data_IF_869490537936
#
_entry.id   IF_869490537936
#
_cell.length_a   1.000
_cell.length_b   1.000
_cell.length_c   1.000
_cell.angle_alpha   90.00
_cell.angle_beta   90.00
_cell.angle_gamma   90.00
#
_symmetry.space_group_name_H-M   'P 1'
#
loop_
_entity.id
_entity.type
_entity.pdbx_description
1 polymer ?
#
# COMPACT_ATOMS: atom_id res chain seq x y z
N UNK A 1 -10.72 -115.34 23.96
CA UNK A 1 -10.85 -113.45 24.01
C UNK A 1 -9.43 -112.65 22.97
N UNK A 2 -10.51 -112.36 22.01
CA UNK A 2 -9.75 -111.35 20.73
C UNK A 2 -10.30 -110.38 20.58
N UNK A 3 -10.86 -109.84 21.77
CA UNK A 3 -11.69 -108.25 21.60
C UNK A 3 -10.68 -107.26 21.71
N UNK A 4 -9.67 -107.29 22.24
CA UNK A 4 -8.78 -106.14 22.61
C UNK A 4 -8.48 -105.38 21.18
N UNK A 5 -7.93 -105.87 19.86
CA UNK A 5 -7.71 -105.19 18.77
C UNK A 5 -8.48 -104.30 18.07
N UNK A 6 -10.18 -104.92 18.24
CA UNK A 6 -11.56 -103.83 17.94
C UNK A 6 -11.34 -102.53 19.03
N UNK A 7 -11.01 -102.62 19.82
CA UNK A 7 -10.89 -101.30 21.01
C UNK A 7 -9.92 -100.39 20.67
N UNK A 8 -9.11 -100.60 20.12
CA UNK A 8 -7.88 -99.84 19.92
C UNK A 8 -7.45 -99.70 18.61
N UNK A 9 -8.66 -99.97 17.19
CA UNK A 9 -9.05 -99.24 16.04
C UNK A 9 -9.74 -98.02 16.28
N UNK A 10 -11.16 -98.56 17.54
CA UNK A 10 -11.90 -97.31 17.64
C UNK A 10 -11.36 -96.21 17.69
N UNK A 11 -10.88 -96.47 18.82
CA UNK A 11 -9.80 -95.58 19.99
C UNK A 11 -8.91 -94.81 19.17
N UNK A 12 -8.27 -95.30 17.99
CA UNK A 12 -7.50 -94.49 16.68
C UNK A 12 -8.42 -93.91 15.87
N UNK A 13 -9.52 -94.55 15.71
CA UNK A 13 -10.91 -93.46 14.77
C UNK A 13 -11.12 -92.11 15.40
N UNK A 14 -11.18 -92.45 16.81
CA UNK A 14 -12.16 -91.64 17.59
C UNK A 14 -11.29 -90.32 17.83
N UNK A 15 -10.02 -90.60 17.80
CA UNK A 15 -8.74 -89.94 18.55
C UNK A 15 -8.39 -88.91 16.87
N UNK A 16 -8.67 -89.44 15.60
CA UNK A 16 -8.59 -88.87 14.20
C UNK A 16 -9.59 -87.50 14.18
N UNK A 17 -10.72 -88.60 14.26
CA UNK A 17 -11.90 -87.65 14.12
C UNK A 17 -11.86 -86.46 15.26
N UNK A 18 -11.29 -86.37 16.35
CA UNK A 18 -11.50 -85.67 17.40
C UNK A 18 -10.27 -84.43 16.91
N UNK A 19 -9.03 -84.54 16.28
CA UNK A 19 -7.83 -83.85 15.99
C UNK A 19 -8.48 -83.41 14.29
N UNK A 20 -9.19 -83.61 13.65
CA UNK A 20 -9.82 -82.95 12.82
C UNK A 20 -10.89 -81.82 12.87
N UNK A 21 -11.24 -82.53 14.01
CA UNK A 21 -12.96 -81.37 14.28
C UNK A 21 -11.74 -80.42 15.04
N UNK A 22 -11.14 -80.27 16.20
CA UNK A 22 -10.33 -79.69 16.23
C UNK A 22 -9.20 -78.35 15.54
N UNK A 23 -8.53 -79.49 14.66
CA UNK A 23 -8.68 -78.76 13.49
C UNK A 23 -9.15 -78.11 12.94
N UNK A 24 -10.37 -78.22 12.72
CA UNK A 24 -11.50 -77.30 11.74
C UNK A 24 -11.54 -76.33 12.42
N UNK A 25 -12.48 -76.48 13.75
CA UNK A 25 -12.74 -75.20 14.86
C UNK A 25 -11.89 -74.23 15.26
N UNK A 26 -10.16 -74.93 14.87
CA UNK A 26 -9.32 -73.56 14.89
C UNK A 26 -9.74 -72.56 13.70
N UNK A 27 -9.63 -73.44 12.64
CA UNK A 27 -9.44 -72.90 11.26
C UNK A 27 -10.29 -71.77 11.12
N UNK A 28 -11.75 -72.31 11.48
CA UNK A 28 -13.13 -71.17 11.44
C UNK A 28 -13.21 -70.54 12.13
N UNK A 29 -12.48 -70.63 13.16
CA UNK A 29 -11.94 -69.16 14.30
C UNK A 29 -11.27 -68.13 13.97
N UNK A 30 -9.86 -68.66 13.04
CA UNK A 30 -9.00 -67.57 12.57
C UNK A 30 -9.83 -66.95 10.76
N UNK A 31 -10.69 -67.77 10.35
CA UNK A 31 -11.31 -67.02 9.22
C UNK A 31 -12.59 -65.67 9.80
N UNK A 32 -12.89 -66.16 11.08
CA UNK A 32 -13.91 -65.10 11.63
C UNK A 32 -12.61 -64.14 12.33
N UNK A 33 -11.58 -64.44 12.44
CA UNK A 33 -10.68 -63.15 13.33
C UNK A 33 -10.21 -62.30 12.23
N UNK A 34 -10.01 -62.85 10.99
CA UNK A 34 -9.33 -62.37 9.75
C UNK A 34 -10.18 -61.55 9.41
N UNK A 35 -9.99 -59.97 9.08
CA UNK A 35 -10.86 -59.38 7.81
C UNK A 35 -11.41 -59.32 6.80
N UNK A 36 -12.56 -59.40 6.87
CA UNK A 36 -13.15 -60.12 5.20
C UNK A 36 -12.34 -59.30 3.85
N UNK A 37 -11.80 -60.34 3.35
CA UNK A 37 -11.91 -59.41 2.04
C UNK A 37 -12.06 -58.47 1.49
N UNK A 38 -13.57 -58.36 1.27
CA UNK A 38 -14.09 -57.46 0.74
C UNK A 38 -13.60 -56.27 1.61
N UNK A 39 -13.84 -56.17 3.06
CA UNK A 39 -13.61 -54.34 3.94
C UNK A 39 -11.93 -54.35 3.54
N UNK A 40 -11.06 -55.06 3.02
CA UNK A 40 -9.83 -54.10 2.51
C UNK A 40 -9.99 -53.98 1.03
N UNK A 41 -10.77 -54.60 0.46
CA UNK A 41 -10.70 -53.92 -1.35
C UNK A 41 -11.34 -52.54 -1.15
N UNK A 42 -12.53 -52.71 -0.23
CA UNK A 42 -13.56 -51.23 0.15
C UNK A 42 -12.74 -49.76 0.69
N UNK A 43 -11.59 -50.49 1.42
CA UNK A 43 -10.89 -49.66 1.67
C UNK A 43 -10.05 -49.23 0.75
N UNK A 44 -9.24 -50.17 0.10
CA UNK A 44 -8.10 -49.75 -1.08
C UNK A 44 -8.80 -48.91 -1.91
N UNK A 45 -10.21 -48.94 -2.40
CA UNK A 45 -10.80 -48.34 -2.86
C UNK A 45 -10.96 -47.22 -2.86
N UNK A 46 -11.85 -46.72 -1.50
CA UNK A 46 -11.67 -45.35 -0.75
C UNK A 46 -10.32 -44.81 -0.41
N UNK A 47 -8.50 -44.79 0.20
CA UNK A 47 -7.56 -44.62 -0.33
C UNK A 47 -7.07 -44.67 -1.20
N UNK A 48 -7.59 -45.24 -2.69
CA UNK A 48 -7.19 -44.83 -4.17
C UNK A 48 -8.30 -43.63 -4.43
N UNK A 49 -9.17 -43.29 -4.08
CA UNK A 49 -10.64 -42.22 -4.46
C UNK A 49 -9.68 -41.08 -3.74
N UNK A 50 -9.72 -41.00 -2.10
CA UNK A 50 -8.96 -39.75 -1.97
C UNK A 50 -7.81 -39.49 -2.03
N UNK A 51 -7.01 -40.51 -2.54
CA UNK A 51 -5.72 -40.28 -3.46
C UNK A 51 -5.75 -39.42 -4.71
N UNK A 52 -6.73 -39.94 -5.28
CA UNK A 52 -7.00 -39.01 -6.11
C UNK A 52 -7.87 -37.47 -6.05
N UNK A 53 -8.64 -37.69 -5.38
CA UNK A 53 -8.69 -35.97 -5.10
C UNK A 53 -8.13 -35.06 -4.53
N UNK A 54 -7.14 -35.72 -3.72
CA UNK A 54 -5.91 -35.03 -2.82
C UNK A 54 -5.22 -34.73 -4.37
N UNK A 55 -4.43 -35.15 -5.70
CA UNK A 55 -3.62 -35.43 -6.53
C UNK A 55 -4.37 -34.13 -7.49
N UNK A 56 -5.91 -34.02 -7.84
CA UNK A 56 -6.98 -32.88 -8.28
C UNK A 56 -6.64 -31.49 -7.56
N UNK A 57 -6.87 -31.21 -6.32
CA UNK A 57 -7.12 -30.48 -5.55
C UNK A 57 -5.51 -29.83 -5.56
N UNK A 58 -4.74 -30.65 -5.58
CA UNK A 58 -2.92 -30.31 -5.61
C UNK A 58 -2.69 -29.49 -7.14
N UNK A 59 -3.06 -30.37 -7.73
CA UNK A 59 -2.92 -29.62 -8.88
C UNK A 59 -3.67 -28.11 -9.49
N UNK A 60 -5.12 -27.97 -8.83
CA UNK A 60 -5.90 -27.00 -8.66
C UNK A 60 -5.25 -25.50 -7.75
N UNK A 61 -4.65 -26.36 -6.38
CA UNK A 61 -3.76 -25.25 -6.12
C UNK A 61 -3.00 -24.87 -7.11
N UNK A 62 -1.79 -25.46 -7.46
CA UNK A 62 -0.87 -25.12 -8.13
C UNK A 62 -1.52 -24.30 -9.44
N UNK A 63 -2.19 -24.57 -9.99
CA UNK A 63 -2.51 -23.69 -11.20
C UNK A 63 -3.32 -22.16 -10.66
N UNK A 64 -3.85 -22.33 -9.19
CA UNK A 64 -4.01 -21.07 -8.73
C UNK A 64 -3.40 -20.49 -8.31
N UNK A 65 -2.40 -20.97 -7.58
CA UNK A 65 -0.76 -20.32 -7.41
C UNK A 65 -0.08 -19.56 -8.82
N UNK A 66 0.01 -20.53 -9.80
CA UNK A 66 0.33 -19.83 -11.62
C UNK A 66 -0.12 -19.00 -11.84
N UNK A 67 -1.65 -18.88 -11.30
CA UNK A 67 -2.63 -17.73 -11.91
C UNK A 67 -2.32 -16.51 -10.70
N UNK A 68 -2.13 -16.56 -9.72
CA UNK A 68 -1.73 -15.53 -8.89
C UNK A 68 -0.58 -14.60 -8.79
N UNK A 69 0.36 -15.93 -9.39
CA UNK A 69 1.67 -15.22 -9.58
C UNK A 69 1.46 -14.90 -11.11
N UNK A 70 1.12 -15.25 -12.30
CA UNK A 70 0.97 -13.95 -13.46
C UNK A 70 0.11 -12.86 -12.99
N UNK A 71 -0.82 -12.65 -12.55
CA UNK A 71 -1.12 -11.48 -12.08
C UNK A 71 -0.31 -10.74 -11.56
N UNK A 72 0.20 -11.13 -10.14
CA UNK A 72 1.26 -10.24 -9.17
C UNK A 72 2.70 -10.39 -10.06
N UNK A 73 2.90 -10.48 -11.30
CA UNK A 73 4.19 -10.64 -11.42
C UNK A 73 4.14 -10.00 -13.21
N UNK A 74 2.91 -9.59 -13.46
CA UNK A 74 2.32 -9.48 -14.56
C UNK A 74 3.18 -7.86 -14.95
N UNK A 75 3.92 -7.90 -16.16
CA UNK A 75 4.24 -6.29 -16.26
C UNK A 75 2.85 -5.06 -15.86
N UNK A 76 1.92 -5.44 -15.78
CA UNK A 76 0.67 -4.39 -16.13
C UNK A 76 0.70 -4.05 -14.08
N UNK A 77 1.44 -4.86 -13.58
CA UNK A 77 1.26 -4.37 -12.04
C UNK A 77 1.92 -3.74 -11.29
N UNK A 78 3.21 -4.00 -12.37
CA UNK A 78 4.32 -2.27 -11.86
C UNK A 78 3.90 -1.18 -12.81
N UNK A 79 3.42 -1.47 -13.96
CA UNK A 79 3.16 0.13 -14.39
C UNK A 79 1.83 0.37 -13.70
N UNK A 80 1.35 -0.06 -13.15
CA UNK A 80 -0.01 0.14 -12.64
C UNK A 80 0.44 0.62 -11.17
N UNK A 81 1.24 0.11 -10.31
CA UNK A 81 2.09 0.88 -9.42
C UNK A 81 2.47 2.03 -9.19
N UNK A 82 3.48 2.30 -10.63
CA UNK A 82 4.49 2.84 -10.94
C UNK A 82 2.82 4.52 -11.10
N UNK A 83 2.05 4.36 -11.80
CA UNK A 83 0.66 5.04 -12.33
C UNK A 83 0.15 5.59 -11.32
N UNK A 84 0.19 4.89 -9.90
CA UNK A 84 -0.89 4.86 -8.76
C UNK A 84 0.09 6.01 -7.95
N UNK A 85 1.34 5.27 -7.56
CA UNK A 85 2.16 5.68 -6.98
C UNK A 85 2.58 7.97 -7.56
N UNK A 86 2.33 7.74 -8.79
CA UNK A 86 2.64 9.29 -9.98
C UNK A 86 1.27 10.05 -9.61
N UNK A 87 -0.26 9.33 -9.45
CA UNK A 87 -1.05 9.98 -9.43
C UNK A 87 -1.04 10.52 -7.77
N UNK A 88 -0.99 9.83 -6.72
CA UNK A 88 -0.72 9.91 -5.30
C UNK A 88 0.33 11.33 -4.99
N UNK A 89 1.34 11.22 -6.03
CA UNK A 89 2.68 12.30 -6.11
C UNK A 89 1.85 13.85 -6.37
N UNK A 90 0.74 13.66 -7.64
CA UNK A 90 0.26 15.05 -7.98
C UNK A 90 -0.76 15.06 -7.37
N UNK A 91 -1.59 14.63 -6.73
CA UNK A 91 -2.82 14.61 -5.57
C UNK A 91 -2.16 15.18 -4.25
N UNK A 92 -0.81 15.09 -3.92
CA UNK A 92 0.06 15.40 -2.76
C UNK A 92 -0.19 14.65 -1.78
N UNK A 93 -0.57 13.45 -1.95
CA UNK A 93 -0.95 12.35 -0.49
C UNK A 93 -0.23 11.63 -0.59
N UNK A 94 1.41 11.98 -0.74
CA UNK A 94 2.38 10.93 -0.18
C UNK A 94 3.40 12.42 -0.37
N UNK A 95 4.91 11.68 0.29
CA UNK A 95 5.70 12.79 0.59
C UNK A 95 6.56 13.18 -0.57
N UNK A 96 7.18 14.43 -1.06
CA UNK A 96 8.00 14.57 -1.93
C UNK A 96 9.56 14.90 -1.53
N UNK A 97 10.47 14.21 -2.04
CA UNK A 97 11.46 14.70 -1.93
C UNK A 97 12.48 14.94 -2.94
N UNK A 98 13.25 16.37 -3.37
CA UNK A 98 14.13 16.14 -4.48
C UNK A 98 14.66 17.55 -4.61
N UNK A 99 15.70 18.15 -5.19
CA UNK A 99 16.54 19.18 -5.87
C UNK A 99 15.39 20.38 -5.23
N UNK A 100 15.38 21.44 -4.94
CA UNK A 100 14.66 22.53 -4.66
C UNK A 100 15.10 23.84 -4.07
N UNK A 101 14.34 24.81 -3.90
CA UNK A 101 14.69 25.92 -3.28
C UNK A 101 13.67 26.29 -1.92
N UNK A 102 14.38 26.95 -0.61
CA UNK A 102 13.71 27.29 0.55
C UNK A 102 13.64 29.07 0.54
N UNK A 103 12.38 29.56 0.22
CA UNK A 103 12.29 31.01 0.52
C UNK A 103 11.66 31.35 1.94
N UNK A 104 12.91 32.12 2.68
CA UNK A 104 12.18 32.78 4.00
C UNK A 104 11.45 33.97 3.46
N UNK A 105 10.69 34.68 4.35
CA UNK A 105 9.91 35.60 4.20
C UNK A 105 9.72 36.16 5.75
N UNK A 106 10.04 37.66 6.12
CA UNK A 106 9.78 38.16 7.30
C UNK A 106 9.59 39.34 7.08
N UNK A 107 9.03 39.72 7.97
CA UNK A 107 8.30 40.99 7.95
C UNK A 107 9.11 42.48 7.69
N UNK A 108 9.56 43.24 7.48
CA UNK A 108 9.89 44.66 7.68
C UNK A 108 10.87 44.93 8.24
N UNK A 109 12.21 45.18 8.23
CA UNK A 109 13.37 45.32 9.07
C UNK A 109 13.22 47.51 9.20
N UNK A 110 12.13 48.22 8.36
CA UNK A 110 12.46 48.98 7.93
C UNK A 110 12.19 50.02 9.64
N UNK A 111 12.19 51.01 9.67
CA UNK A 111 11.02 51.69 10.41
C UNK A 111 10.38 52.30 9.33
N UNK A 112 8.80 52.55 9.63
CA UNK A 112 7.70 53.00 9.14
C UNK A 112 7.53 54.45 9.64
N UNK A 113 8.10 54.91 8.38
CA UNK A 113 7.97 57.24 8.29
C UNK A 113 6.82 57.52 8.82
N UNK A 114 7.00 58.92 9.41
CA UNK A 114 5.17 59.32 9.31
C UNK A 114 4.60 59.90 8.10
N UNK A 115 3.41 59.11 7.75
CA UNK A 115 2.35 59.32 6.62
C UNK A 115 2.84 58.27 5.94
N UNK A 116 3.49 57.37 6.30
CA UNK A 116 3.27 55.99 5.55
C UNK A 116 2.53 54.75 5.86
N UNK A 117 1.74 54.24 5.13
CA UNK A 117 0.84 53.18 5.71
C UNK A 117 1.71 51.83 5.98
N UNK A 118 1.75 51.68 7.24
CA UNK A 118 2.03 50.68 8.09
C UNK A 118 2.13 49.11 7.54
N UNK A 119 1.04 49.26 6.46
CA UNK A 119 0.49 47.75 6.27
C UNK A 119 1.50 47.39 4.76
N UNK A 120 2.47 48.56 4.67
CA UNK A 120 2.99 48.27 3.38
C UNK A 120 4.32 47.44 3.80
N UNK A 121 4.62 47.18 5.23
CA UNK A 121 5.92 47.06 5.81
C UNK A 121 5.36 45.24 6.28
N UNK A 122 4.48 44.77 6.52
CA UNK A 122 3.75 43.85 6.91
C UNK A 122 3.54 42.52 5.59
N UNK A 123 3.93 41.40 5.47
CA UNK A 123 3.19 40.67 4.98
C UNK A 123 2.32 40.29 4.98
N UNK A 124 1.77 40.21 3.75
CA UNK A 124 0.27 39.99 3.92
C UNK A 124 0.34 38.46 2.78
N UNK A 125 -1.37 37.97 2.51
CA UNK A 125 -1.60 36.59 2.28
C UNK A 125 -1.34 36.79 0.46
N UNK A 126 -1.29 38.33 0.02
CA UNK A 126 -1.16 38.54 -1.57
C UNK A 126 0.24 38.29 -1.43
N UNK A 127 1.32 38.33 -0.63
CA UNK A 127 2.79 38.49 -0.98
C UNK A 127 3.17 37.22 -0.98
N UNK A 128 2.75 36.61 -0.33
CA UNK A 128 2.79 35.03 0.14
C UNK A 128 2.15 34.20 -1.12
N UNK A 129 1.32 34.41 -1.66
CA UNK A 129 0.84 33.93 -2.76
C UNK A 129 1.37 34.61 -3.95
N UNK A 130 1.78 35.67 -4.01
CA UNK A 130 2.34 36.05 -5.41
C UNK A 130 4.20 34.90 -5.35
N UNK A 131 4.56 35.09 -4.49
CA UNK A 131 6.19 33.94 -4.36
C UNK A 131 5.89 32.48 -4.55
N UNK A 132 4.18 31.85 -4.06
CA UNK A 132 4.23 30.58 -4.34
C UNK A 132 3.87 30.34 -5.91
N UNK A 133 3.14 31.17 -6.09
CA UNK A 133 2.59 31.14 -7.82
C UNK A 133 4.08 31.18 -8.65
N UNK A 134 5.30 32.63 -8.14
CA UNK A 134 5.95 32.88 -8.89
C UNK A 134 6.64 31.21 -9.46
N UNK A 135 7.22 30.46 -7.91
CA UNK A 135 7.91 28.93 -7.94
C UNK A 135 6.87 28.08 -9.06
N UNK A 136 5.65 28.22 -9.10
CA UNK A 136 4.26 27.10 -9.22
C UNK A 136 4.50 27.17 -11.00
N UNK A 137 5.19 28.33 -11.42
CA UNK A 137 5.16 29.07 -12.79
C UNK A 137 6.60 28.72 -13.22
N UNK A 138 7.62 28.10 -12.44
CA UNK A 138 8.81 28.32 -12.87
C UNK A 138 9.20 27.22 -12.19
N UNK A 139 8.03 26.09 -12.51
CA UNK A 139 7.86 24.20 -12.20
C UNK A 139 7.76 23.57 -11.44
N UNK A 140 7.64 24.15 -10.37
CA UNK A 140 7.70 23.71 -8.80
C UNK A 140 6.50 22.17 -9.04
N UNK A 141 6.68 21.21 -8.31
CA UNK A 141 6.21 20.17 -8.49
C UNK A 141 5.39 19.92 -7.25
N UNK A 142 5.81 20.24 -6.02
CA UNK A 142 5.77 19.95 -5.04
C UNK A 142 5.80 21.21 -4.11
N UNK A 143 5.27 21.74 -3.42
CA UNK A 143 5.32 22.64 -2.85
C UNK A 143 4.39 23.09 -1.52
N UNK A 144 4.83 23.57 -0.22
CA UNK A 144 4.85 23.60 0.89
C UNK A 144 5.33 25.28 1.75
N UNK A 145 4.17 25.52 2.79
CA UNK A 145 4.44 27.03 3.73
C UNK A 145 4.56 26.14 5.20
N UNK A 146 5.87 26.52 5.78
CA UNK A 146 5.91 26.65 7.36
C UNK A 146 5.92 24.45 7.40
N UNK A 147 6.47 23.85 6.23
CA UNK A 147 6.16 22.43 6.57
C UNK A 147 4.74 21.78 5.85
N UNK A 148 3.54 22.81 5.38
CA UNK A 148 2.34 22.27 5.09
C UNK A 148 2.02 22.27 3.54
N UNK A 149 2.10 21.12 3.54
CA UNK A 149 1.96 20.86 1.88
C UNK A 149 0.69 21.49 1.34
N UNK A 150 1.20 22.33 0.30
CA UNK A 150 -0.22 22.97 -0.54
C UNK A 150 -0.57 21.73 -1.88
N UNK A 151 -1.69 21.95 -1.63
CA UNK A 151 -2.32 21.45 -3.27
C UNK A 151 -2.79 22.10 -3.93
N UNK A 152 -3.59 21.68 -4.94
CA UNK A 152 -4.41 22.89 -5.89
C UNK A 152 -5.63 23.63 -5.33
N UNK A 153 -6.05 23.00 -4.45
CA UNK A 153 -7.13 23.44 -3.57
C UNK A 153 -7.25 24.04 -2.22
N UNK A 154 -5.91 24.20 -1.72
CA UNK A 154 -4.88 24.98 -0.63
C UNK A 154 -5.64 26.24 -0.70
N UNK A 155 -6.02 27.03 0.19
CA UNK A 155 -6.30 28.67 0.17
C UNK A 155 -4.95 29.18 1.13
N UNK A 156 -4.50 30.17 0.70
CA UNK A 156 -3.67 31.13 1.54
C UNK A 156 -4.15 32.43 1.69
N UNK A 157 -4.54 32.76 3.04
CA UNK A 157 -5.41 34.13 3.21
C UNK A 157 -5.14 34.25 4.44
N UNK A 158 -5.69 35.65 5.00
CA UNK A 158 -5.59 36.77 5.95
C UNK A 158 -6.97 35.88 6.73
N UNK A 159 -5.81 35.90 8.16
CA UNK A 159 -7.12 36.42 9.26
C UNK A 159 -6.61 36.69 10.57
N UNK A 160 -6.87 37.55 10.44
CA UNK A 160 -6.36 38.79 11.79
C UNK A 160 -4.82 38.72 11.07
N UNK A 161 -4.22 39.01 12.30
CA UNK A 161 -2.28 39.42 12.08
C UNK A 161 -1.73 37.62 11.46
N UNK A 162 -2.50 36.41 11.18
CA UNK A 162 -2.01 35.60 10.99
C UNK A 162 -2.42 35.24 9.73
N UNK A 163 -1.54 34.58 8.53
CA UNK A 163 -2.27 33.73 7.39
C UNK A 163 -2.61 32.18 7.37
N UNK A 164 -3.93 32.06 6.96
CA UNK A 164 -4.60 30.61 6.91
C UNK A 164 -4.11 29.96 5.49
N UNK A 165 -3.63 28.69 6.37
CA UNK A 165 -3.68 27.24 4.99
C UNK A 165 -4.44 26.32 5.59
N UNK A 166 -4.96 25.70 4.34
CA UNK A 166 -5.20 24.05 4.40
C UNK A 166 -6.36 24.37 5.24
N UNK A 167 -7.23 25.58 5.65
CA UNK A 167 -8.61 25.06 6.41
C UNK A 167 -8.03 25.56 7.74
N UNK A 168 -7.12 25.36 8.27
CA UNK A 168 -6.78 24.83 9.86
C UNK A 168 -5.47 25.74 10.36
N UNK A 169 -4.60 25.55 9.54
CA UNK A 169 -2.92 26.08 9.66
C UNK A 169 -3.18 27.69 9.95
N UNK A 170 -2.76 28.68 11.12
CA UNK A 170 -2.44 29.66 10.97
C UNK A 170 -0.87 30.16 11.35
N UNK A 171 -0.37 30.45 10.51
CA UNK A 171 0.94 30.50 10.20
C UNK A 171 1.31 32.20 10.71
N UNK A 172 2.36 32.49 11.07
CA UNK A 172 2.85 33.96 10.99
C UNK A 172 4.49 33.87 10.87
N UNK A 173 4.91 34.61 10.37
CA UNK A 173 6.22 35.40 10.19
C UNK A 173 7.05 34.78 11.22
N UNK A 174 8.29 34.48 10.81
CA UNK A 174 8.33 34.01 9.10
C UNK A 174 7.90 32.89 8.57
N UNK A 175 7.21 33.08 7.26
CA UNK A 175 7.00 32.20 6.15
C UNK A 175 8.31 31.62 5.32
N UNK A 176 8.09 30.35 5.76
CA UNK A 176 8.99 29.42 5.18
C UNK A 176 8.61 28.58 4.16
N UNK A 177 8.58 29.14 2.99
CA UNK A 177 7.63 28.17 1.44
C UNK A 177 9.21 27.51 0.83
N UNK A 178 8.77 26.15 0.89
CA UNK A 178 9.89 25.26 0.03
C UNK A 178 8.91 24.59 -0.92
N UNK A 179 9.91 24.78 -2.18
CA UNK A 179 9.34 24.33 -3.15
C UNK A 179 10.68 23.24 -4.07
N UNK A 180 9.84 21.81 -4.59
CA UNK A 180 10.63 21.38 -5.64
C UNK A 180 10.77 21.37 -7.08
N UNK A 181 11.94 20.99 -7.01
CA UNK A 181 11.68 21.50 -8.99
C UNK A 181 13.11 21.90 -9.24
N UNK A 182 13.39 22.41 -10.48
CA UNK A 182 14.99 22.57 -10.47
C UNK A 182 14.96 24.49 -10.31
N UNK A 183 16.01 24.42 -8.90
CA UNK A 183 16.26 25.13 -8.32
C UNK A 183 16.64 26.35 -8.81
N UNK A 184 17.87 26.47 -9.97
CA UNK A 184 18.22 27.62 -10.62
C UNK A 184 17.03 28.35 -11.57
N UNK A 185 16.27 27.80 -12.56
CA UNK A 185 14.90 28.13 -12.93
C UNK A 185 13.98 29.11 -11.86
N UNK A 186 14.28 28.38 -10.78
CA UNK A 186 12.88 28.77 -9.77
C UNK A 186 13.53 29.85 -8.55
N UNK A 187 15.16 30.21 -8.58
CA UNK A 187 15.88 31.45 -8.55
C UNK A 187 15.66 32.34 -9.59
N UNK A 188 15.77 32.32 -10.66
CA UNK A 188 15.75 33.15 -11.43
C UNK A 188 14.50 33.81 -11.87
N UNK A 189 13.58 33.12 -11.40
CA UNK A 189 12.27 33.54 -11.58
C UNK A 189 11.98 34.52 -10.61
N UNK A 190 12.21 34.00 -8.88
CA UNK A 190 12.22 34.62 -7.93
C UNK A 190 12.87 36.07 -7.74
N UNK A 191 13.70 36.20 -8.84
CA UNK A 191 15.02 37.35 -8.82
C UNK A 191 14.61 37.42 -9.90
N UNK A 192 13.82 38.10 -10.95
CA UNK A 192 13.54 38.44 -12.10
C UNK A 192 13.35 39.69 -11.77
N UNK A 193 13.94 41.00 -12.53
CA UNK A 193 14.08 42.41 -12.67
C UNK A 193 12.10 42.69 -12.59
N UNK A 194 12.03 43.51 -11.74
CA UNK A 194 10.66 44.38 -11.63
C UNK A 194 9.81 43.21 -11.07
N UNK A 195 10.44 42.17 -10.42
CA UNK A 195 9.43 41.07 -9.76
C UNK A 195 9.47 40.53 -8.60
N UNK A 196 8.93 39.23 -8.14
CA UNK A 196 8.12 39.24 -6.68
C UNK A 196 9.37 39.67 -5.51
N UNK A 197 10.50 39.38 -5.98
CA UNK A 197 11.50 39.63 -4.81
C UNK A 197 12.10 41.56 -4.42
N UNK A 198 11.98 41.86 -5.29
CA UNK A 198 12.39 43.31 -5.89
C UNK A 198 11.37 43.40 -5.28
N UNK A 199 10.18 43.83 -5.45
CA UNK A 199 8.84 44.05 -4.81
C UNK A 199 9.17 43.97 -3.40
N UNK A 200 8.98 42.99 -2.99
CA UNK A 200 9.33 43.17 -1.44
C UNK A 200 10.08 43.41 -0.67
N UNK A 201 11.50 43.38 -1.21
CA UNK A 201 12.57 44.18 -0.66
C UNK A 201 12.80 45.35 -0.85
N UNK A 202 12.29 46.07 -1.89
CA UNK A 202 11.58 47.52 -1.81
C UNK A 202 10.73 47.46 -0.51
N UNK A 203 10.51 47.55 0.16
CA UNK A 203 9.22 47.86 1.62
C UNK A 203 10.20 47.12 2.28
N UNK A 204 11.36 46.76 2.39
CA UNK A 204 12.04 46.13 3.36
C UNK A 204 11.77 44.45 4.11
N UNK A 205 10.92 43.79 3.43
CA UNK A 205 10.63 42.65 3.51
C UNK A 205 11.76 41.61 3.29
N UNK A 206 12.37 41.27 4.35
CA UNK A 206 13.26 40.29 4.32
C UNK A 206 12.99 39.44 3.75
N UNK A 207 14.04 39.03 2.66
CA UNK A 207 13.52 37.78 1.46
C UNK A 207 14.75 37.20 1.73
N UNK A 208 15.28 35.68 2.10
CA UNK A 208 15.99 34.59 1.88
C UNK A 208 15.93 33.60 0.85
N UNK A 209 16.97 33.14 0.09
CA UNK A 209 16.75 32.21 -0.80
C UNK A 209 17.45 31.30 -0.72
N UNK A 210 17.25 29.98 -0.59
CA UNK A 210 18.18 28.71 -0.24
C UNK A 210 18.00 28.08 -1.85
N UNK A 211 19.02 27.33 -2.42
CA UNK A 211 19.35 26.25 -3.21
C UNK A 211 19.46 25.30 -2.28
N UNK A 212 18.61 24.14 -2.24
CA UNK A 212 18.94 22.69 -1.85
C UNK A 212 18.74 21.78 -2.63
N UNK A 213 19.67 20.96 -2.90
CA UNK A 213 20.20 19.86 -3.26
C UNK A 213 19.14 18.54 -3.06
N UNK A 214 18.31 18.60 -1.65
CA UNK A 214 17.69 17.32 -1.17
C UNK A 214 16.62 18.33 -0.26
N UNK A 215 15.13 18.39 -0.80
CA UNK A 215 14.57 19.15 0.09
C UNK A 215 13.26 18.00 0.04
N UNK A 216 12.69 17.99 1.30
CA UNK A 216 11.96 17.11 1.60
C UNK A 216 10.08 17.85 2.07
N UNK A 217 9.57 17.34 1.18
CA UNK A 217 7.90 18.17 1.67
C UNK A 217 7.24 16.99 1.91
N UNK A 218 6.49 16.80 2.94
CA UNK A 218 5.65 16.01 3.81
C UNK A 218 3.86 15.85 3.07
N UNK A 219 3.71 14.66 3.20
CA UNK A 219 1.69 14.53 2.42
C UNK A 219 1.36 15.38 2.69
N UNK A 220 0.16 15.70 1.87
CA UNK A 220 -1.05 16.31 2.38
C UNK A 220 -1.65 15.74 3.64
N UNK A 221 -1.62 16.65 4.90
CA UNK A 221 -2.91 15.99 6.36
C UNK A 221 -3.97 15.97 6.33
N UNK A 222 -4.38 17.19 5.63
CA UNK A 222 -6.07 17.30 5.65
C UNK A 222 -6.99 15.77 4.58
N UNK A 223 -7.84 16.57 4.67
CA UNK A 223 -8.98 15.57 4.26
C UNK A 223 -9.31 16.33 2.71
N UNK A 224 -9.31 14.97 1.77
CA UNK A 224 -9.89 15.19 0.75
C UNK A 224 -11.05 15.01 0.08
N UNK A 225 -12.26 15.29 0.48
CA UNK A 225 -13.28 14.95 0.12
C UNK A 225 -14.46 15.92 -0.85
N UNK A 226 -15.07 14.87 -1.50
CA UNK A 226 -16.16 15.28 -2.68
C UNK A 226 -17.39 15.23 -2.17
N UNK A 227 -18.66 16.08 -1.98
CA UNK A 227 -19.69 15.78 -1.94
C UNK A 227 -20.47 15.27 -2.83
N UNK A 228 -20.24 14.98 -4.17
CA UNK A 228 -21.33 14.89 -5.12
C UNK A 228 -19.95 14.29 -6.51
N UNK A 229 -19.02 14.83 -6.64
CA UNK A 229 -17.68 13.85 -7.25
C UNK A 229 -17.55 12.30 -6.91
N UNK A 230 -17.60 11.46 -7.60
CA UNK A 230 -17.40 10.43 -7.88
C UNK A 230 -16.11 9.58 -8.44
N UNK A 231 -15.04 9.08 -8.46
CA UNK A 231 -14.42 7.78 -9.38
C UNK A 231 -14.98 7.31 -10.15
N UNK A 232 -14.68 7.05 -11.60
CA UNK A 232 -15.68 6.45 -12.33
C UNK A 232 -15.30 5.35 -12.18
N UNK A 233 -16.74 4.14 -12.05
CA UNK A 233 -16.40 3.19 -12.10
C UNK A 233 -15.83 2.49 -13.12
N UNK A 234 -14.97 1.12 -12.31
CA UNK A 234 -13.89 0.51 -13.16
C UNK A 234 -15.13 -0.12 -14.28
N UNK A 235 -14.76 -0.17 -15.31
CA UNK A 235 -15.23 -1.14 -16.48
C UNK A 235 -14.51 -2.54 -16.52
N UNK A 236 -14.98 -2.94 -16.83
CA UNK A 236 -14.34 -4.24 -16.39
C UNK A 236 -14.48 -4.46 -18.27
N UNK A 237 -13.09 -4.59 -18.25
CA UNK A 237 -13.05 -5.01 -20.19
C UNK A 237 -13.81 -6.11 -20.44
N UNK A 238 -14.97 -5.58 -21.43
CA UNK A 238 -15.27 -6.54 -22.64
C UNK A 238 -13.87 -7.38 -23.40
N UNK A 239 -14.05 -8.60 -22.43
CA UNK A 239 -13.19 -10.06 -23.58
C UNK A 239 -13.75 -9.58 -24.89
N UNK A 240 -12.70 -8.89 -26.15
CA UNK A 240 -13.22 -9.47 -27.22
C UNK A 240 -11.98 -10.67 -27.64
#
# INVERSE_FOLDING_TARGET
MKIRGFHWGLALVGLVMGIMLAVQFRLTRDIEQTPPVQQTQSLAAQVNQARRERDQLQQQADQLRARLNRVASGPQVDTLKTEINKARLLAGTVAATGPGVEVSLNDSNLTVQPGENPNLYVLHDEDVLKVINELKAAGAEAVSINGQRLLATSEVRCIGPTILTNQSHRLTPPFVIAAIGNPDTMINALQMRGGVVEQLRFWGIQVSIKKLAQLNIPAYNGSISFDYARPAAVREGGGA
#
